data_IF_462601564190
#
_entry.id   IF_462601564190
#
_cell.length_a   1.000
_cell.length_b   1.000
_cell.length_c   1.000
_cell.angle_alpha   90.00
_cell.angle_beta   90.00
_cell.angle_gamma   90.00
#
_symmetry.space_group_name_H-M   'P 1'
#
loop_
_entity.id
_entity.type
_entity.pdbx_description
1 polymer ?
#
# COMPACT_ATOMS: atom_id res chain seq x y z
N UNK A 1 13.64 53.94 4.27
CA UNK A 1 14.63 54.58 3.17
C UNK A 1 14.43 52.92 1.97
N UNK A 2 14.61 53.41 0.91
CA UNK A 2 13.82 52.50 -0.27
C UNK A 2 14.58 51.62 -1.01
N UNK A 3 14.21 50.36 -1.66
CA UNK A 3 13.98 50.02 -2.87
C UNK A 3 15.10 49.29 -3.67
N UNK A 4 15.29 48.65 -3.81
CA UNK A 4 15.65 47.91 -4.94
C UNK A 4 15.35 46.56 -5.96
N UNK A 5 14.42 46.84 -6.93
CA UNK A 5 14.42 46.26 -8.02
C UNK A 5 15.24 46.52 -8.79
N UNK A 6 15.98 45.48 -10.14
CA UNK A 6 15.83 45.50 -11.07
C UNK A 6 15.68 44.22 -12.04
N UNK A 7 14.12 43.96 -12.76
CA UNK A 7 14.16 44.98 -14.38
C UNK A 7 15.30 43.92 -15.03
N UNK A 8 14.41 43.26 -15.85
CA UNK A 8 14.09 42.82 -17.26
C UNK A 8 15.21 43.26 -18.28
N UNK A 9 15.57 42.21 -19.27
CA UNK A 9 15.98 42.48 -20.28
C UNK A 9 16.77 41.09 -21.34
N UNK A 10 15.90 40.75 -22.34
CA UNK A 10 15.76 41.06 -23.93
C UNK A 10 17.11 40.60 -24.16
N UNK A 11 16.53 39.33 -25.08
CA UNK A 11 16.41 39.44 -26.68
C UNK A 11 16.92 38.40 -27.36
N UNK A 12 15.77 37.31 -28.25
CA UNK A 12 15.45 37.99 -29.33
C UNK A 12 16.44 37.89 -30.10
N UNK A 13 15.69 36.82 -31.34
CA UNK A 13 16.38 36.90 -32.66
C UNK A 13 17.20 35.76 -33.29
N UNK A 14 17.07 35.00 -34.33
CA UNK A 14 17.34 34.73 -35.33
C UNK A 14 17.01 33.63 -36.57
N UNK A 15 16.03 33.99 -37.64
CA UNK A 15 15.47 33.29 -38.69
C UNK A 15 17.30 33.08 -39.74
N UNK A 16 17.00 31.72 -40.17
CA UNK A 16 17.63 31.33 -41.15
C UNK A 16 16.84 30.66 -42.03
N UNK A 17 16.32 30.64 -43.41
CA UNK A 17 15.75 29.78 -43.92
C UNK A 17 16.77 29.34 -45.14
N UNK A 18 16.62 28.43 -45.42
CA UNK A 18 17.61 27.45 -45.99
C UNK A 18 16.80 26.33 -46.92
N UNK A 19 16.55 26.34 -48.30
CA UNK A 19 16.04 25.69 -49.41
C UNK A 19 16.72 24.81 -49.93
N UNK A 20 16.45 23.81 -50.74
CA UNK A 20 16.52 22.93 -51.47
C UNK A 20 17.76 22.01 -51.69
N UNK A 21 17.36 20.75 -52.22
CA UNK A 21 16.95 19.83 -53.32
C UNK A 21 16.90 18.36 -53.29
N UNK A 22 15.82 18.32 -53.68
CA UNK A 22 15.27 16.67 -54.71
C UNK A 22 16.53 15.93 -54.91
N UNK A 23 16.20 15.00 -54.05
CA UNK A 23 17.28 13.09 -54.26
C UNK A 23 16.08 12.46 -54.19
N UNK A 24 15.81 11.97 -55.32
CA UNK A 24 15.03 10.15 -55.12
C UNK A 24 15.67 9.33 -54.77
N UNK A 25 16.30 8.97 -54.03
CA UNK A 25 16.68 7.59 -54.00
C UNK A 25 15.82 6.15 -53.27
N UNK A 26 15.10 5.36 -53.88
CA UNK A 26 14.57 4.02 -53.21
C UNK A 26 15.40 3.54 -52.50
N UNK A 27 15.28 3.46 -51.14
CA UNK A 27 15.89 2.10 -50.38
C UNK A 27 14.93 0.88 -50.29
N UNK A 28 14.86 -0.03 -50.71
CA UNK A 28 14.32 -1.18 -50.30
C UNK A 28 14.59 -1.11 -48.85
N UNK A 29 13.87 -1.07 -47.97
CA UNK A 29 13.45 -1.54 -46.41
C UNK A 29 13.05 -2.45 -46.44
N UNK A 30 14.05 -3.27 -46.52
CA UNK A 30 14.30 -4.57 -45.73
C UNK A 30 13.75 -4.15 -44.04
N UNK A 31 12.10 -4.50 -44.03
CA UNK A 31 11.86 -4.85 -42.52
C UNK A 31 12.39 -6.32 -42.15
N UNK A 32 13.36 -5.07 -40.95
CA UNK A 32 13.80 -6.08 -40.03
C UNK A 32 12.25 -6.13 -39.17
N UNK A 33 12.21 -7.48 -39.00
CA UNK A 33 10.49 -7.66 -38.09
C UNK A 33 11.62 -7.90 -36.69
N UNK A 34 11.33 -6.63 -35.95
CA UNK A 34 11.51 -6.39 -34.51
C UNK A 34 10.75 -7.29 -33.91
N UNK A 35 11.05 -8.59 -33.54
CA UNK A 35 9.66 -9.22 -32.48
C UNK A 35 10.55 -8.46 -30.99
N UNK A 36 9.32 -7.72 -31.18
CA UNK A 36 8.60 -7.16 -30.08
C UNK A 36 8.00 -8.28 -29.44
N UNK A 37 9.18 -8.74 -28.23
CA UNK A 37 9.04 -9.46 -26.85
C UNK A 37 7.93 -8.26 -26.01
N UNK A 38 6.77 -8.66 -26.36
CA UNK A 38 5.65 -8.73 -25.61
C UNK A 38 5.69 -8.78 -24.38
N UNK A 39 6.77 -8.12 -23.48
CA UNK A 39 6.75 -8.30 -21.96
C UNK A 39 5.18 -8.32 -21.68
N UNK A 40 4.54 -9.46 -21.83
CA UNK A 40 3.32 -10.21 -21.17
C UNK A 40 3.74 -9.34 -19.77
N UNK A 41 3.06 -7.70 -19.34
CA UNK A 41 2.89 -7.55 -18.07
C UNK A 41 1.78 -8.39 -17.71
N UNK A 42 2.13 -9.82 -16.94
CA UNK A 42 0.85 -10.24 -16.10
C UNK A 42 0.72 -9.67 -15.58
N UNK A 43 -0.15 -9.44 -15.87
CA UNK A 43 -2.02 -8.61 -15.21
C UNK A 43 -1.53 -8.94 -13.80
N UNK A 44 -0.70 -7.80 -12.66
CA UNK A 44 -1.32 -8.17 -11.64
C UNK A 44 -2.68 -8.71 -11.30
N UNK A 45 -2.44 -10.04 -11.07
CA UNK A 45 -3.33 -10.84 -11.03
C UNK A 45 -3.58 -9.76 -9.21
N UNK A 46 -5.07 -9.30 -9.47
CA UNK A 46 -5.58 -8.72 -8.68
C UNK A 46 -5.35 -8.85 -7.53
N UNK A 47 -4.07 -8.88 -6.45
CA UNK A 47 -3.76 -9.42 -5.26
C UNK A 47 -5.43 -9.36 -4.17
N UNK A 48 -6.13 -9.74 -4.58
CA UNK A 48 -7.43 -10.49 -4.10
C UNK A 48 -6.89 -11.01 -3.03
N UNK A 49 -7.20 -11.19 -1.86
CA UNK A 49 -6.97 -11.94 -0.51
C UNK A 49 -7.95 -13.24 -0.79
N UNK A 50 -8.02 -14.57 -0.87
CA UNK A 50 -8.27 -16.07 -1.23
C UNK A 50 -7.79 -17.03 -0.29
N UNK A 51 -8.90 -17.87 -0.34
CA UNK A 51 -8.93 -19.15 0.45
C UNK A 51 -7.40 -20.28 -0.33
N UNK A 52 -7.04 -21.00 -0.02
CA UNK A 52 -5.80 -21.81 -0.52
C UNK A 52 -7.37 -23.19 -0.96
N UNK A 53 -7.78 -23.23 -2.13
CA UNK A 53 -8.53 -23.96 -2.30
C UNK A 53 -10.16 -24.41 -1.61
N UNK A 54 -10.25 -23.47 -1.19
CA UNK A 54 -11.45 -23.02 -0.23
C UNK A 54 -10.62 -23.49 1.51
N UNK A 55 -9.76 -23.65 1.86
CA UNK A 55 -9.29 -24.00 3.02
C UNK A 55 -8.89 -22.41 3.15
N UNK A 56 -8.51 -22.48 4.47
CA UNK A 56 -7.44 -21.42 5.46
C UNK A 56 -5.90 -21.50 4.95
N UNK A 57 -5.11 -20.33 4.77
CA UNK A 57 -3.77 -21.31 5.12
C UNK A 57 -3.05 -20.89 5.83
N UNK A 58 -2.22 -21.90 6.39
CA UNK A 58 -1.44 -22.40 6.88
C UNK A 58 -0.51 -21.15 7.64
N UNK A 59 -0.53 -21.28 9.08
CA UNK A 59 0.60 -19.92 9.87
C UNK A 59 1.47 -20.45 10.54
N UNK A 60 2.64 -20.04 10.74
CA UNK A 60 3.37 -20.23 11.73
C UNK A 60 3.28 -19.64 13.25
N UNK A 61 3.94 -19.72 14.46
CA UNK A 61 3.68 -18.82 15.69
C UNK A 61 4.40 -17.54 16.13
N UNK A 62 5.20 -16.95 14.59
CA UNK A 62 5.78 -15.78 14.60
C UNK A 62 4.88 -15.12 14.15
N UNK A 63 3.66 -15.49 13.09
CA UNK A 63 2.58 -14.60 12.55
C UNK A 63 1.40 -14.72 13.19
N UNK A 64 1.19 -16.06 14.52
CA UNK A 64 0.33 -15.73 15.21
C UNK A 64 0.40 -15.55 16.65
N UNK A 65 1.61 -15.04 16.61
CA UNK A 65 1.64 -14.08 17.92
C UNK A 65 1.87 -12.56 17.64
N UNK A 66 2.24 -11.97 16.68
CA UNK A 66 2.51 -10.63 15.82
C UNK A 66 0.65 -10.51 16.18
N UNK A 67 0.21 -11.00 15.06
CA UNK A 67 -1.56 -11.06 14.75
C UNK A 67 -2.42 -10.88 16.24
N UNK A 68 -2.03 -11.94 17.15
CA UNK A 68 -2.92 -12.24 18.66
C UNK A 68 -2.44 -10.69 19.07
N UNK A 69 -0.94 -9.97 19.32
CA UNK A 69 -0.83 -8.47 19.45
C UNK A 69 -2.01 -7.64 19.05
N UNK A 70 -1.85 -7.19 17.76
CA UNK A 70 -2.04 -6.62 16.95
C UNK A 70 -3.93 -6.40 17.21
N UNK A 71 -4.61 -7.83 17.19
CA UNK A 71 -5.88 -7.91 17.49
C UNK A 71 -5.96 -7.17 18.97
N UNK A 72 -5.66 -7.68 20.20
CA UNK A 72 -5.52 -6.77 21.14
C UNK A 72 -5.14 -5.51 21.53
N UNK A 73 -4.20 -5.03 20.69
CA UNK A 73 -4.22 -3.22 20.57
C UNK A 73 -5.34 -2.87 19.69
N UNK A 74 -5.76 -3.34 19.02
CA UNK A 74 -6.87 -2.34 18.29
C UNK A 74 -8.23 -2.93 18.71
N UNK A 75 -8.61 -4.01 19.36
CA UNK A 75 -9.85 -4.38 20.10
C UNK A 75 -10.03 -3.95 21.66
N UNK A 76 -9.06 -3.46 22.28
CA UNK A 76 -9.43 -2.48 23.55
C UNK A 76 -8.89 -0.85 23.49
N UNK A 77 -9.26 -0.29 21.99
CA UNK A 77 -9.25 0.97 21.41
C UNK A 77 -10.45 1.26 21.15
N UNK A 78 -11.19 0.43 20.63
CA UNK A 78 -12.27 0.50 19.53
C UNK A 78 -13.57 1.42 20.02
N UNK A 79 -13.81 0.79 21.57
CA UNK A 79 -15.17 1.50 22.09
C UNK A 79 -14.72 2.73 22.46
N UNK A 80 -13.33 3.38 23.42
CA UNK A 80 -12.57 4.33 23.15
C UNK A 80 -12.83 5.81 21.81
N UNK A 81 -12.73 4.73 20.88
CA UNK A 81 -12.43 5.51 19.39
C UNK A 81 -13.80 5.62 19.34
N UNK A 82 -14.82 5.00 19.31
CA UNK A 82 -16.12 4.70 18.75
C UNK A 82 -16.74 6.50 19.90
N UNK A 83 -16.29 6.16 21.11
CA UNK A 83 -16.89 7.24 21.05
C UNK A 83 -16.45 8.71 21.66
N UNK A 84 -15.44 8.88 20.57
CA UNK A 84 -14.40 10.28 19.96
C UNK A 84 -13.74 10.49 21.20
N UNK A 85 -13.04 9.86 21.85
CA UNK A 85 -12.12 9.94 22.91
C UNK A 85 -10.46 9.96 22.51
N UNK A 86 -10.22 9.39 21.73
CA UNK A 86 -8.93 9.55 21.34
C UNK A 86 -8.35 10.37 20.48
N UNK A 87 -7.36 11.09 21.01
CA UNK A 87 -7.12 12.36 20.72
C UNK A 87 -5.83 12.03 18.70
N UNK A 88 -5.28 12.49 18.29
CA UNK A 88 -4.48 12.25 17.12
C UNK A 88 -3.26 11.60 17.87
N UNK A 89 -2.72 12.36 18.48
CA UNK A 89 -1.22 11.34 19.32
C UNK A 89 -1.97 10.13 19.54
N UNK A 90 -2.57 10.15 20.18
CA UNK A 90 -3.13 8.41 20.82
C UNK A 90 -3.34 7.49 19.56
N UNK A 91 -4.33 7.90 18.16
CA UNK A 91 -4.02 7.28 17.03
C UNK A 91 -2.84 6.94 16.26
N UNK A 92 -1.92 7.99 16.39
CA UNK A 92 -0.67 7.84 15.94
C UNK A 92 0.32 7.02 16.86
N UNK A 93 0.07 7.06 18.28
CA UNK A 93 1.22 6.03 19.04
C UNK A 93 0.78 4.84 18.85
N UNK A 94 -0.64 4.40 18.49
CA UNK A 94 -1.56 2.99 18.45
C UNK A 94 -0.92 2.52 17.20
N UNK A 95 -1.11 3.34 16.23
CA UNK A 95 0.34 2.76 14.85
C UNK A 95 1.25 2.81 14.66
N UNK A 96 1.78 3.51 15.47
CA UNK A 96 3.56 2.78 15.86
C UNK A 96 3.43 1.52 16.63
N UNK A 97 2.82 1.28 17.22
CA UNK A 97 2.77 -0.62 17.90
C UNK A 97 2.40 -1.18 17.46
N UNK A 98 1.17 -1.16 16.55
CA UNK A 98 0.96 -2.33 15.35
C UNK A 98 1.73 -2.19 14.24
N UNK A 99 2.08 -0.96 13.61
CA UNK A 99 3.61 -1.18 12.41
C UNK A 99 4.84 -2.15 13.48
N UNK A 100 5.00 -1.86 14.25
CA UNK A 100 6.21 -2.33 15.34
C UNK A 100 5.96 -3.89 15.25
N UNK A 101 4.66 -4.55 15.51
CA UNK A 101 4.41 -5.58 15.46
C UNK A 101 4.32 -6.49 14.07
N UNK A 102 3.68 -5.73 13.12
CA UNK A 102 3.66 -6.03 11.70
C UNK A 102 5.52 -6.21 11.53
N UNK A 103 6.45 -5.09 11.82
CA UNK A 103 8.19 -5.61 11.35
C UNK A 103 8.16 -7.05 11.99
N UNK A 104 8.06 -7.30 13.16
CA UNK A 104 7.97 -8.13 13.69
C UNK A 104 7.70 -9.60 12.81
N UNK A 105 6.35 -9.60 12.41
CA UNK A 105 5.96 -10.70 11.82
C UNK A 105 6.76 -10.71 10.11
N UNK A 106 7.33 -9.50 10.25
CA UNK A 106 8.09 -9.60 8.09
C UNK A 106 9.13 -10.48 8.20
N UNK A 107 10.13 -10.20 9.60
CA UNK A 107 11.22 -10.37 10.33
C UNK A 107 11.37 -11.77 10.61
N UNK A 108 10.23 -12.13 10.83
CA UNK A 108 10.54 -13.58 12.09
C UNK A 108 9.52 -14.93 11.08
N UNK A 109 8.17 -14.30 10.74
CA UNK A 109 7.38 -15.80 9.63
C UNK A 109 8.31 -16.49 8.70
N UNK A 110 7.81 -17.28 8.37
CA UNK A 110 8.60 -18.49 7.54
C UNK A 110 7.36 -19.27 6.96
N UNK A 111 6.48 -19.03 6.08
CA UNK A 111 5.40 -19.24 5.39
C UNK A 111 5.47 -19.69 3.90
N UNK A 112 4.60 -20.99 3.66
CA UNK A 112 4.87 -21.14 2.21
C UNK A 112 4.59 -20.15 1.50
N UNK A 113 5.30 -20.01 -0.21
CA UNK A 113 5.23 -18.48 -1.28
C UNK A 113 3.86 -18.17 -0.75
N UNK A 114 2.85 -18.90 -1.45
CA UNK A 114 1.48 -18.45 -1.70
C UNK A 114 0.84 -17.83 -0.34
N UNK A 115 1.19 -18.69 1.12
CA UNK A 115 0.93 -17.64 2.09
C UNK A 115 0.87 -16.49 2.05
N UNK A 116 2.25 -16.65 2.04
CA UNK A 116 3.44 -15.15 2.60
C UNK A 116 2.41 -13.92 1.15
N UNK A 117 2.25 -14.52 -0.06
CA UNK A 117 1.92 -13.83 -0.71
C UNK A 117 0.44 -12.85 -0.41
N UNK A 118 -0.54 -13.95 0.12
CA UNK A 118 -1.94 -13.63 0.46
C UNK A 118 -1.61 -12.69 2.02
N UNK A 119 -0.99 -13.37 2.94
CA UNK A 119 -0.07 -12.11 4.20
C UNK A 119 0.29 -11.07 4.16
N UNK A 120 0.62 -10.91 2.52
CA UNK A 120 1.43 -9.35 2.19
C UNK A 120 -0.10 -8.15 2.06
N UNK A 121 -1.05 -9.42 1.76
CA UNK A 121 -2.33 -8.64 1.13
C UNK A 121 -2.64 -7.71 2.37
N UNK A 122 -2.81 -8.75 3.84
CA UNK A 122 -3.52 -8.69 4.57
C UNK A 122 -2.63 -7.30 5.73
N UNK A 123 -1.12 -7.54 5.67
CA UNK A 123 -0.36 -6.31 5.81
C UNK A 123 -0.53 -4.92 5.27
N UNK A 124 -0.24 -4.81 3.98
CA UNK A 124 -0.66 -3.84 2.94
C UNK A 124 -2.24 -3.17 3.73
N UNK A 125 -3.30 -3.79 4.04
CA UNK A 125 -4.54 -3.10 4.65
C UNK A 125 -4.38 -2.52 5.52
N UNK A 126 -3.23 -3.68 6.89
CA UNK A 126 -2.91 -2.84 8.08
C UNK A 126 -2.59 -1.65 7.95
N UNK A 127 -1.31 -1.39 6.66
CA UNK A 127 -0.32 -0.22 6.57
C UNK A 127 -1.56 1.18 6.66
N UNK A 128 -2.36 0.54 5.28
CA UNK A 128 -3.17 1.76 4.73
C UNK A 128 -3.91 2.67 6.25
N UNK A 129 -4.54 1.28 7.15
CA UNK A 129 -4.82 1.94 8.13
C UNK A 129 -4.21 2.58 9.27
N UNK A 130 -3.23 1.85 9.35
CA UNK A 130 -2.24 2.57 10.12
C UNK A 130 -1.58 4.16 9.40
N UNK A 131 -1.00 3.99 8.65
CA UNK A 131 -1.02 5.07 7.45
C UNK A 131 -2.46 6.19 7.96
N UNK A 132 -3.79 6.09 8.30
CA UNK A 132 -4.47 7.30 8.17
C UNK A 132 -4.72 7.43 9.59
N UNK A 133 -4.87 6.51 10.74
CA UNK A 133 -4.37 6.93 11.74
C UNK A 133 -3.59 8.10 12.04
N UNK A 134 -2.12 7.45 11.15
CA UNK A 134 -0.85 8.81 11.98
C UNK A 134 -0.95 10.05 10.92
N UNK A 135 -2.47 10.29 10.32
CA UNK A 135 -2.71 11.40 9.55
C UNK A 135 -2.32 11.25 8.19
N UNK A 136 -1.44 10.27 7.79
CA UNK A 136 -0.59 10.36 6.88
C UNK A 136 -1.63 10.41 5.35
N UNK A 137 -2.76 10.03 5.51
CA UNK A 137 -3.80 9.90 4.51
C UNK A 137 -4.40 11.16 4.16
N UNK A 138 -4.43 11.97 3.61
CA UNK A 138 -5.32 13.34 3.51
C UNK A 138 -6.90 13.20 3.05
N UNK A 139 -7.70 13.41 4.14
CA UNK A 139 -9.39 13.84 4.04
C UNK A 139 -9.60 12.32 4.68
N UNK A 140 -8.82 11.14 5.24
CA UNK A 140 -9.58 9.84 6.00
C UNK A 140 -9.37 10.38 7.36
N UNK A 141 -10.62 10.25 8.62
CA UNK A 141 -10.49 10.03 9.48
C UNK A 141 -9.67 9.18 10.52
N UNK A 142 -8.51 9.97 11.31
CA UNK A 142 -7.68 8.68 12.39
C UNK A 142 -9.04 7.30 12.79
N UNK A 143 -9.97 7.61 12.98
CA UNK A 143 -11.07 6.82 13.50
C UNK A 143 -11.57 5.85 12.51
N UNK A 144 -11.61 6.24 11.46
CA UNK A 144 -11.58 4.99 10.11
C UNK A 144 -10.70 4.23 9.72
N UNK A 145 -9.33 4.74 9.91
CA UNK A 145 -8.41 4.07 9.96
C UNK A 145 -7.98 2.80 10.73
N UNK A 146 -8.45 3.06 12.19
CA UNK A 146 -8.51 2.36 12.87
C UNK A 146 -9.37 1.28 12.68
N UNK A 147 -10.91 1.59 12.44
CA UNK A 147 -11.88 0.24 11.55
C UNK A 147 -11.30 -0.18 10.23
N UNK A 148 -10.32 0.07 10.09
CA UNK A 148 -10.23 -0.34 8.43
C UNK A 148 -8.93 -1.13 8.81
N UNK A 149 -8.04 -1.47 10.00
CA UNK A 149 -7.15 -2.28 10.38
C UNK A 149 -7.66 -2.95 11.28
N UNK A 150 -9.25 -2.95 12.15
CA UNK A 150 -9.87 -3.95 12.29
C UNK A 150 -10.42 -5.10 11.37
N UNK A 151 -11.00 -4.46 10.26
CA UNK A 151 -11.23 -5.28 9.12
C UNK A 151 -10.19 -6.11 8.81
N UNK A 152 -9.08 -5.79 8.47
CA UNK A 152 -7.65 -6.54 7.88
C UNK A 152 -7.71 -7.71 9.01
N UNK A 153 -7.66 -7.58 10.20
CA UNK A 153 -7.17 -8.29 11.15
C UNK A 153 -8.49 -9.18 11.35
N UNK A 154 -9.50 -9.06 11.01
CA UNK A 154 -11.04 -10.04 10.46
C UNK A 154 -10.57 -10.54 9.84
N UNK A 155 -10.18 -9.55 8.17
CA UNK A 155 -9.63 -10.98 7.27
C UNK A 155 -8.50 -11.53 7.10
N UNK A 156 -7.80 -11.53 8.08
CA UNK A 156 -6.66 -12.74 8.43
C UNK A 156 -7.60 -13.64 9.24
N UNK A 157 -8.26 -13.55 9.93
CA UNK A 157 -9.33 -14.36 10.64
C UNK A 157 -9.89 -15.75 10.24
N UNK A 158 -10.68 -14.45 8.60
CA UNK A 158 -11.52 -15.41 7.32
C UNK A 158 -10.76 -16.66 7.02
N UNK A 159 -9.32 -16.05 6.55
CA UNK A 159 -8.10 -16.78 5.42
C UNK A 159 -7.15 -17.60 5.92
N UNK A 160 -6.60 -17.08 7.35
CA UNK A 160 -5.43 -18.04 8.37
C UNK A 160 -6.06 -18.88 9.11
N UNK A 161 -5.10 -19.71 9.09
CA UNK A 161 -5.36 -20.80 10.20
C UNK A 161 -4.80 -20.17 11.53
N UNK A 162 -5.88 -19.99 12.63
CA UNK A 162 -5.21 -19.26 13.88
C UNK A 162 -6.19 -19.93 14.73
N UNK A 163 -5.68 -21.28 15.53
CA UNK A 163 -6.54 -21.69 16.67
C UNK A 163 -7.08 -20.73 17.73
N UNK A 164 -8.37 -20.75 18.33
CA UNK A 164 -8.78 -19.44 19.17
C UNK A 164 -8.67 -18.07 18.94
N UNK A 165 -8.46 -17.73 17.24
CA UNK A 165 -8.36 -16.57 17.08
C UNK A 165 -9.67 -16.20 17.15
N UNK A 166 -10.41 -14.76 17.23
CA UNK A 166 -11.65 -14.56 17.48
C UNK A 166 -11.45 -13.37 16.47
N UNK A 167 -12.60 -13.03 15.54
CA UNK A 167 -12.81 -11.52 15.30
C UNK A 167 -12.92 -10.87 16.19
N UNK A 168 -12.57 -8.93 15.85
CA UNK A 168 -12.90 -8.09 16.15
C UNK A 168 -14.45 -7.51 15.95
N UNK A 169 -15.36 -7.45 17.14
CA UNK A 169 -16.52 -6.82 16.60
C UNK A 169 -16.33 -5.32 16.31
N UNK A 170 -16.63 -5.17 15.06
CA UNK A 170 -16.80 -3.60 14.54
C UNK A 170 -18.46 -3.79 14.40
N UNK A 171 -18.89 -2.89 15.50
CA UNK A 171 -19.94 -2.63 15.43
C UNK A 171 -20.36 -1.88 14.34
N UNK A 172 -21.79 -1.80 13.76
CA UNK A 172 -22.20 -0.73 12.71
C UNK A 172 -22.97 0.61 13.19
#
# INVERSE_FOLDING_TARGET
KPMRTPTLQHLATALALGMALAGALATLMVGTAQAQTTHSHEATASNALSLNAGRKWATDDALRGGMSRIRGLVATQLDTARAGRLSAAQYAALAGRIEGEVGGIVAKCKLEPKADAMLHVVIGEIGAGTDAMAGKTPGVPAAQGLVHVASAVNDYARHFEHPGFRPIAIGH
#
